data_IF_536886368332
#
_entry.id   IF_536886368332
#
_cell.length_a   1.000
_cell.length_b   1.000
_cell.length_c   1.000
_cell.angle_alpha   90.00
_cell.angle_beta   90.00
_cell.angle_gamma   90.00
#
_symmetry.space_group_name_H-M   'P 1'
#
loop_
_entity.id
_entity.type
_entity.pdbx_description
1 polymer ?
#
# COMPACT_ATOMS: atom_id res chain seq x y z
N UNK A 1 20.93 0.22 7.17
CA UNK A 1 20.60 1.82 6.82
C UNK A 1 21.18 2.85 7.42
N UNK A 2 22.46 3.40 7.91
CA UNK A 2 22.71 4.26 8.59
C UNK A 2 23.01 5.81 8.49
N UNK A 3 23.17 6.09 7.23
CA UNK A 3 23.25 7.54 6.65
C UNK A 3 22.66 7.80 5.21
N UNK A 4 21.35 8.01 5.38
CA UNK A 4 21.33 8.91 4.72
C UNK A 4 20.53 10.52 4.85
N UNK A 5 21.70 11.19 3.74
CA UNK A 5 21.52 13.00 3.87
C UNK A 5 20.04 13.03 3.37
N UNK A 6 18.73 13.09 4.15
CA UNK A 6 17.58 13.89 3.96
C UNK A 6 17.14 14.86 3.74
N UNK A 7 16.98 16.08 2.75
CA UNK A 7 16.63 17.22 2.63
C UNK A 7 15.26 17.29 2.17
N UNK A 8 14.70 18.33 3.29
CA UNK A 8 13.31 18.43 3.05
C UNK A 8 12.74 19.84 2.43
N UNK A 9 12.01 19.60 1.52
CA UNK A 9 11.48 20.84 0.73
C UNK A 9 9.90 20.70 1.25
N UNK A 10 9.52 22.57 1.05
CA UNK A 10 8.23 22.93 1.09
C UNK A 10 7.80 22.79 -0.47
N UNK A 11 6.94 22.08 -1.05
CA UNK A 11 6.49 22.29 -2.38
C UNK A 11 5.02 22.96 -2.08
N UNK A 12 4.74 23.52 -2.87
CA UNK A 12 3.22 24.00 -3.22
C UNK A 12 2.13 23.16 -4.22
N UNK A 13 1.20 22.10 -3.89
CA UNK A 13 0.57 21.40 -4.30
C UNK A 13 -0.40 22.04 -4.76
N UNK A 14 -1.23 21.94 -5.96
CA UNK A 14 -2.18 22.05 -6.35
C UNK A 14 -3.90 21.21 -6.11
N UNK A 15 -4.26 21.80 -5.06
CA UNK A 15 -5.40 21.48 -3.96
C UNK A 15 -6.82 21.85 -4.79
N UNK A 16 -6.73 22.14 -5.73
CA UNK A 16 -8.04 22.82 -6.71
C UNK A 16 -9.10 21.99 -6.99
N UNK A 17 -10.01 21.78 -5.90
CA UNK A 17 -11.02 20.90 -6.45
C UNK A 17 -11.55 20.50 -7.95
N UNK A 18 -11.83 21.43 -8.59
CA UNK A 18 -12.11 21.63 -9.70
C UNK A 18 -10.94 21.22 -11.11
N UNK A 19 -9.99 21.78 -10.70
CA UNK A 19 -8.46 20.58 -11.29
C UNK A 19 -8.05 19.49 -10.98
N UNK A 20 -8.28 18.50 -12.05
CA UNK A 20 -8.33 17.23 -11.34
C UNK A 20 -7.11 16.63 -12.22
N UNK A 21 -6.13 16.53 -10.75
CA UNK A 21 -4.85 15.91 -10.93
C UNK A 21 -4.78 14.73 -11.72
N UNK A 22 -3.47 14.23 -11.89
CA UNK A 22 -3.19 12.82 -12.89
C UNK A 22 -3.99 11.65 -11.78
N UNK A 23 -4.17 11.66 -10.44
CA UNK A 23 -4.78 10.80 -9.67
C UNK A 23 -6.32 11.02 -9.55
N UNK A 24 -6.96 11.73 -10.28
CA UNK A 24 -8.34 12.43 -9.98
C UNK A 24 -8.75 12.19 -11.42
N UNK A 25 -8.21 11.71 -12.59
CA UNK A 25 -8.72 11.42 -13.92
C UNK A 25 -9.76 10.09 -13.91
N UNK A 26 -10.55 9.71 -14.58
CA UNK A 26 -11.00 8.67 -15.12
C UNK A 26 -9.94 7.41 -15.54
N UNK A 27 -10.54 6.47 -15.25
CA UNK A 27 -9.76 5.01 -15.14
C UNK A 27 -9.15 5.26 -16.18
N UNK A 28 -7.76 4.70 -16.29
CA UNK A 28 -7.09 4.55 -17.63
C UNK A 28 -5.31 4.48 -17.61
N UNK A 29 -4.85 3.68 -18.48
CA UNK A 29 -3.42 3.43 -18.32
C UNK A 29 -2.27 5.07 -17.92
N UNK A 30 -2.80 6.16 -18.00
CA UNK A 30 -1.72 6.89 -17.55
C UNK A 30 -2.02 7.08 -15.84
N UNK A 31 -3.02 6.64 -16.09
CA UNK A 31 -3.65 6.78 -14.00
C UNK A 31 -3.27 5.74 -13.20
N UNK A 32 -3.20 4.59 -14.07
CA UNK A 32 -2.52 3.93 -13.58
C UNK A 32 -1.20 3.32 -13.05
N UNK A 33 -0.21 4.34 -14.05
CA UNK A 33 0.81 4.64 -14.18
C UNK A 33 1.39 5.79 -12.78
N UNK A 34 0.52 6.60 -12.48
CA UNK A 34 0.84 7.24 -11.72
C UNK A 34 0.47 6.77 -10.48
N UNK A 35 -0.63 5.90 -10.16
CA UNK A 35 -0.57 5.37 -8.75
C UNK A 35 0.30 4.47 -8.92
N UNK A 36 0.63 3.83 -9.57
CA UNK A 36 1.75 2.77 -9.45
C UNK A 36 3.21 3.55 -9.26
N UNK A 37 3.47 4.56 -9.72
CA UNK A 37 5.05 5.18 -9.65
C UNK A 37 4.84 5.62 -8.01
N UNK A 38 3.52 5.46 -7.40
CA UNK A 38 3.28 5.86 -5.53
C UNK A 38 3.54 4.79 -4.98
N UNK A 39 4.05 3.51 -5.60
CA UNK A 39 4.42 2.47 -4.95
C UNK A 39 3.21 1.17 -4.24
N UNK A 40 2.32 1.62 -4.95
CA UNK A 40 0.48 1.04 -4.54
C UNK A 40 0.75 -0.62 -4.91
N UNK A 41 2.04 -0.92 -5.46
CA UNK A 41 2.49 -2.31 -5.85
C UNK A 41 3.98 -2.41 -4.92
N UNK A 42 3.98 -2.82 -3.95
CA UNK A 42 5.44 -2.67 -3.26
C UNK A 42 5.53 -4.27 -3.09
N UNK A 43 6.78 -4.34 -2.82
CA UNK A 43 7.34 -6.21 -2.58
C UNK A 43 7.88 -5.47 -1.36
N UNK A 44 8.14 -6.75 -0.30
CA UNK A 44 8.61 -7.07 1.15
C UNK A 44 10.21 -6.66 1.03
N UNK A 45 10.45 -5.78 1.82
CA UNK A 45 11.79 -5.76 2.33
C UNK A 45 12.66 -6.61 3.10
N UNK A 46 13.88 -6.79 2.87
CA UNK A 46 14.57 -7.57 3.77
C UNK A 46 15.49 -6.68 5.09
N UNK A 47 14.82 -6.78 6.26
CA UNK A 47 15.50 -6.19 7.41
C UNK A 47 16.36 -7.32 8.07
N UNK A 48 17.51 -7.06 7.96
CA UNK A 48 18.23 -8.04 8.50
C UNK A 48 18.34 -8.29 10.18
N UNK A 49 19.06 -9.63 10.98
CA UNK A 49 18.32 -10.04 12.02
C UNK A 49 19.12 -9.33 13.17
N UNK A 50 20.15 -8.73 12.57
CA UNK A 50 20.53 -7.68 13.77
C UNK A 50 20.24 -6.23 13.88
N UNK A 51 18.94 -5.81 12.88
CA UNK A 51 18.36 -4.41 13.15
C UNK A 51 17.01 -5.00 13.59
N UNK A 52 16.54 -6.47 13.65
CA UNK A 52 15.38 -6.53 13.35
C UNK A 52 14.62 -5.78 14.77
N UNK A 53 15.24 -6.02 15.82
CA UNK A 53 14.45 -5.64 17.39
C UNK A 53 13.73 -3.98 17.03
N UNK A 54 15.46 -3.26 16.11
CA UNK A 54 15.38 -1.96 16.80
C UNK A 54 13.81 -1.51 15.72
N UNK A 55 13.44 -2.35 14.92
CA UNK A 55 12.53 -2.33 13.95
C UNK A 55 11.15 -2.96 14.58
N UNK A 56 10.86 -3.43 15.81
CA UNK A 56 10.42 -3.72 15.99
C UNK A 56 9.67 -5.47 16.08
N UNK A 57 10.66 -6.27 15.12
CA UNK A 57 10.56 -7.34 14.74
C UNK A 57 10.66 -8.25 15.54
N UNK A 58 9.84 -9.52 16.07
CA UNK A 58 9.74 -10.08 16.90
C UNK A 58 10.06 -11.64 16.35
N UNK A 59 10.96 -12.17 17.04
CA UNK A 59 11.16 -13.77 17.14
C UNK A 59 9.79 -14.61 16.79
N UNK A 60 9.26 -15.63 15.44
CA UNK A 60 8.92 -15.83 15.64
C UNK A 60 8.11 -15.74 13.77
N UNK A 61 8.13 -13.82 13.37
CA UNK A 61 7.90 -13.59 12.52
C UNK A 61 8.61 -14.24 11.09
N UNK A 62 8.41 -14.35 10.17
CA UNK A 62 8.36 -14.87 8.57
C UNK A 62 9.99 -14.55 8.27
N UNK A 63 10.97 -15.11 7.93
CA UNK A 63 12.21 -15.32 7.60
C UNK A 63 12.99 -15.91 6.49
N UNK A 64 13.57 -15.28 6.12
CA UNK A 64 14.42 -15.87 4.72
C UNK A 64 15.33 -17.17 5.14
N UNK A 65 15.32 -17.79 4.67
CA UNK A 65 16.73 -19.07 4.69
C UNK A 65 17.96 -18.22 5.04
N UNK A 66 18.18 -19.09 5.74
CA UNK A 66 20.12 -18.75 6.26
C UNK A 66 21.15 -19.02 5.02
N UNK A 67 20.94 -19.95 4.24
CA UNK A 67 21.31 -20.15 3.24
C UNK A 67 21.18 -19.21 1.54
N UNK A 68 20.18 -18.15 1.29
CA UNK A 68 19.64 -17.24 0.96
C UNK A 68 20.29 -15.85 1.85
N UNK A 69 20.84 -15.73 2.33
CA UNK A 69 21.09 -14.34 3.07
C UNK A 69 20.35 -13.79 4.82
N UNK A 70 19.35 -14.90 4.70
CA UNK A 70 18.55 -14.91 6.06
C UNK A 70 17.75 -13.56 6.14
N UNK A 71 17.31 -13.11 7.22
CA UNK A 71 16.95 -11.97 7.63
C UNK A 71 15.38 -11.53 7.66
N UNK A 72 14.55 -11.47 7.73
CA UNK A 72 13.25 -11.14 7.54
C UNK A 72 12.05 -10.16 6.90
N UNK A 73 11.02 -10.52 6.55
CA UNK A 73 10.48 -10.27 5.40
C UNK A 73 9.24 -9.38 6.29
N UNK A 74 10.02 -7.93 5.74
CA UNK A 74 8.99 -7.00 6.52
C UNK A 74 7.81 -5.73 5.27
N UNK A 75 7.21 -4.92 5.67
CA UNK A 75 6.02 -4.03 4.49
C UNK A 75 6.44 -3.03 5.30
N UNK A 76 6.59 -2.26 4.70
CA UNK A 76 6.28 -0.51 4.66
C UNK A 76 5.06 -0.21 5.07
N UNK A 77 4.53 -0.03 6.23
CA UNK A 77 3.13 0.62 6.32
C UNK A 77 2.55 1.68 5.69
N UNK A 78 3.16 2.50 4.85
CA UNK A 78 3.14 3.57 4.02
C UNK A 78 2.55 3.40 2.33
N UNK A 79 3.26 1.87 2.13
CA UNK A 79 3.16 1.54 0.61
C UNK A 79 1.24 0.27 0.68
N UNK A 80 1.32 -0.17 2.16
CA UNK A 80 -0.40 -0.93 2.43
C UNK A 80 -1.01 0.11 2.15
N UNK A 81 -0.78 1.44 2.70
CA UNK A 81 -2.11 2.49 2.90
C UNK A 81 -2.23 3.05 1.35
N UNK A 82 -1.54 2.69 0.69
CA UNK A 82 -1.37 3.48 -0.70
C UNK A 82 -2.16 2.49 -1.62
N UNK A 83 -1.86 1.06 -1.57
CA UNK A 83 -2.25 -0.49 -2.06
C UNK A 83 -3.97 -0.11 -1.52
N UNK A 84 -4.17 -0.15 -0.26
CA UNK A 84 -5.64 0.02 0.01
C UNK A 84 -6.49 1.09 -0.54
N UNK A 85 -5.51 2.18 -0.94
CA UNK A 85 -6.49 3.44 -1.08
C UNK A 85 -6.86 3.28 -2.62
N UNK A 86 -5.48 2.94 -3.18
CA UNK A 86 -6.23 2.50 -5.00
C UNK A 86 -6.61 1.32 -4.99
N UNK A 87 -6.88 0.33 -4.04
CA UNK A 87 -8.26 -0.97 -4.18
C UNK A 87 -9.76 -0.17 -4.39
N UNK A 88 -9.67 0.67 -3.51
CA UNK A 88 -10.81 1.34 -3.06
C UNK A 88 -11.31 2.32 -4.31
N UNK A 89 -10.20 3.48 -4.45
CA UNK A 89 -10.51 4.15 -6.30
C UNK A 89 -11.23 3.26 -7.47
N UNK A 90 -10.28 2.29 -7.14
CA UNK A 90 -10.47 0.78 -8.65
C UNK A 90 -12.11 0.20 -8.07
N UNK A 91 -12.10 -0.11 -7.19
CA UNK A 91 -13.33 -0.62 -6.69
C UNK A 91 -14.46 0.54 -6.24
N UNK A 92 -14.54 1.48 -6.35
CA UNK A 92 -15.41 2.80 -6.50
C UNK A 92 -16.19 2.41 -7.96
N UNK A 93 -17.18 2.74 -7.43
CA UNK A 93 -18.54 2.71 -8.24
C UNK A 93 -18.83 3.35 -9.53
N UNK A 94 -17.72 4.58 -9.94
CA UNK A 94 -17.01 5.33 -10.82
C UNK A 94 -16.43 4.83 -12.02
N UNK A 95 -15.38 3.40 -11.52
CA UNK A 95 -14.20 2.85 -11.66
C UNK A 95 -14.44 1.68 -11.87
N UNK A 96 -15.72 1.24 -11.26
CA UNK A 96 -15.53 -0.71 -11.12
C UNK A 96 -15.40 -1.34 -12.30
N UNK A 97 -16.52 -0.77 -13.46
CA UNK A 97 -16.41 -1.35 -14.52
C UNK A 97 -15.72 -1.63 -15.16
N UNK A 98 -14.39 -0.52 -15.45
CA UNK A 98 -13.58 -0.73 -16.30
C UNK A 98 -12.41 -1.88 -15.01
N UNK A 99 -11.82 -1.61 -14.16
CA UNK A 99 -11.30 -2.40 -13.58
C UNK A 99 -11.35 -3.87 -13.66
N UNK A 100 -12.88 -4.30 -13.36
CA UNK A 100 -13.32 -5.34 -13.47
C UNK A 100 -13.50 -5.98 -14.73
N UNK A 101 -13.44 -5.31 -15.71
CA UNK A 101 -13.65 -5.73 -17.25
C UNK A 101 -11.82 -6.17 -17.61
N UNK A 102 -10.68 -5.21 -16.95
CA UNK A 102 -9.39 -5.61 -17.06
C UNK A 102 -8.82 -6.86 -17.13
N UNK A 103 -9.60 -7.24 -15.55
CA UNK A 103 -9.51 -8.81 -14.74
C UNK A 103 -7.94 -8.69 -14.26
N UNK A 104 -7.46 -7.66 -14.00
CA UNK A 104 -6.11 -7.74 -12.72
C UNK A 104 -5.99 -7.85 -11.29
N UNK A 105 -4.92 -7.80 -11.11
CA UNK A 105 -5.26 -7.91 -9.73
C UNK A 105 -5.76 -8.82 -8.83
N UNK A 106 -6.65 -7.72 -8.25
CA UNK A 106 -7.68 -8.32 -6.96
C UNK A 106 -8.76 -8.47 -7.19
N UNK A 107 -9.07 -8.47 -8.79
CA UNK A 107 -10.03 -8.85 -9.52
C UNK A 107 -9.84 -10.18 -10.58
N UNK A 108 -9.03 -10.63 -9.96
CA UNK A 108 -8.87 -12.31 -10.35
C UNK A 108 -9.39 -12.99 -9.44
N UNK A 109 -9.32 -12.16 -7.76
CA UNK A 109 -10.07 -12.74 -7.01
C UNK A 109 -11.49 -13.46 -7.04
N UNK A 110 -12.03 -14.22 -7.07
CA UNK A 110 -13.94 -15.11 -6.68
C UNK A 110 -14.38 -13.40 -5.49
N UNK A 111 -15.61 -13.03 -5.96
CA UNK A 111 -16.27 -12.09 -5.48
C UNK A 111 -15.74 -11.81 -3.96
N UNK A 112 -15.92 -12.92 -3.54
CA UNK A 112 -16.30 -12.82 -1.93
C UNK A 112 -15.02 -12.51 -1.00
N UNK A 113 -13.90 -12.88 -2.02
CA UNK A 113 -12.09 -12.41 -1.20
C UNK A 113 -12.66 -11.27 -1.70
N UNK A 114 -12.69 -10.69 -3.15
CA UNK A 114 -12.51 -9.46 -3.50
C UNK A 114 -13.66 -8.08 -2.60
N UNK A 115 -14.60 -8.74 -1.75
CA UNK A 115 -15.13 -8.04 -1.06
C UNK A 115 -14.76 -7.69 0.64
N UNK A 116 -14.29 -9.16 0.73
CA UNK A 116 -13.27 -8.95 2.23
C UNK A 116 -12.21 -7.96 2.07
N UNK A 117 -11.59 -7.74 1.01
CA UNK A 117 -10.38 -7.10 0.77
C UNK A 117 -10.47 -5.38 0.65
N UNK A 118 -11.67 -5.21 -0.09
CA UNK A 118 -12.13 -3.70 0.07
C UNK A 118 -12.71 -3.81 0.99
N UNK A 119 -13.76 -4.72 1.68
CA UNK A 119 -13.41 -4.32 3.53
C UNK A 119 -12.35 -3.87 4.32
N UNK A 120 -11.56 -4.96 4.10
CA UNK A 120 -10.59 -4.21 5.11
C UNK A 120 -9.42 -3.56 5.12
N UNK A 121 -9.93 -2.83 3.60
CA UNK A 121 -9.47 -1.51 3.28
C UNK A 121 -9.96 -0.55 3.79
N UNK A 122 -10.97 -0.52 3.70
CA UNK A 122 -11.69 0.68 4.73
C UNK A 122 -11.67 1.13 5.76
N UNK A 123 -11.20 0.19 6.90
CA UNK A 123 -10.74 0.68 8.47
C UNK A 123 -9.46 1.08 8.52
N UNK A 124 -8.71 1.41 7.58
CA UNK A 124 -7.09 2.36 7.53
C UNK A 124 -7.11 3.73 7.58
N UNK A 125 -8.33 4.17 8.11
CA UNK A 125 -8.57 5.17 7.84
C UNK A 125 -9.43 5.58 9.21
N UNK A 126 -9.18 5.38 10.72
CA UNK A 126 -8.40 5.19 11.74
C UNK A 126 -7.15 4.36 12.03
N UNK A 127 -6.87 3.09 11.69
CA UNK A 127 -5.53 2.59 13.08
C UNK A 127 -5.09 3.51 14.13
N UNK A 128 -6.15 3.98 15.38
CA UNK A 128 -5.30 4.83 16.28
C UNK A 128 -5.80 3.43 17.02
N UNK A 129 -4.19 2.99 17.90
CA UNK A 129 -4.16 2.13 18.87
C UNK A 129 -5.68 1.84 19.86
N UNK A 130 -5.61 0.36 19.33
CA UNK A 130 -6.56 -0.14 20.24
C UNK A 130 -5.44 -1.05 21.54
N UNK A 131 -5.27 -0.14 22.62
CA UNK A 131 -5.83 -0.81 23.67
C UNK A 131 -6.88 0.25 24.04
N UNK A 132 -8.40 -0.72 24.50
CA UNK A 132 -9.10 -0.62 25.14
C UNK A 132 -10.04 -1.39 25.85
N UNK A 133 -9.12 -1.75 27.21
CA UNK A 133 -10.61 -2.80 28.16
C UNK A 133 -11.73 -2.25 27.97
N UNK A 134 -12.81 -3.26 28.33
CA UNK A 134 -13.58 -2.98 29.07
C UNK A 134 -13.38 -4.83 30.20
#
# INVERSE_FOLDING_TARGET
MKDIDIAYESVLFNGSFTKASIYRQPPGPLVDEAWLALGTRFASVLVPEDEAENYGIKQGQVKRMKEQGGGFFAHIEVFHHLHCVNLLRQTSHFNFEYYSKMGGGPFLDPEERLKTHIGASCPMIPRKNMPINW
#
